data_IF_113574819508
#
_entry.id   IF_113574819508
#
_cell.length_a   1.000
_cell.length_b   1.000
_cell.length_c   1.000
_cell.angle_alpha   90.00
_cell.angle_beta   90.00
_cell.angle_gamma   90.00
#
_symmetry.space_group_name_H-M   'P 1'
#
loop_
_entity.id
_entity.type
_entity.pdbx_description
1 polymer ?
#
# COMPACT_ATOMS: atom_id res chain seq x y z
N UNK A 1 0.84 -20.61 -18.65
CA UNK A 1 1.28 -19.60 -19.43
C UNK A 1 2.76 -19.36 -18.14
N UNK A 2 4.06 -19.62 -18.59
CA UNK A 2 4.92 -18.88 -17.65
C UNK A 2 4.69 -17.16 -17.50
N UNK A 3 4.54 -16.65 -16.17
CA UNK A 3 4.65 -15.23 -15.77
C UNK A 3 5.75 -14.61 -16.52
N UNK A 4 6.53 -13.74 -17.21
CA UNK A 4 7.28 -13.10 -18.09
C UNK A 4 7.50 -12.01 -17.37
N UNK A 5 8.87 -11.74 -16.85
CA UNK A 5 9.09 -10.13 -16.57
C UNK A 5 9.12 -9.39 -17.75
N UNK A 6 8.68 -8.41 -17.36
CA UNK A 6 8.00 -6.94 -18.39
C UNK A 6 9.15 -5.92 -18.13
N UNK A 7 9.50 -5.88 -17.00
CA UNK A 7 10.28 -4.75 -17.13
C UNK A 7 11.54 -5.10 -17.09
N UNK A 8 12.63 -4.23 -17.85
CA UNK A 8 14.26 -4.26 -17.50
C UNK A 8 14.62 -3.04 -16.88
N UNK A 9 16.11 -3.28 -16.45
CA UNK A 9 16.37 -2.16 -15.39
C UNK A 9 17.72 -1.86 -15.89
N UNK A 10 18.35 -1.10 -16.49
CA UNK A 10 19.57 -0.81 -16.99
C UNK A 10 20.36 0.25 -16.09
N UNK A 11 21.85 -0.09 -15.98
CA UNK A 11 22.43 1.38 -14.80
C UNK A 11 23.78 1.64 -15.88
N UNK A 12 23.82 3.11 -15.65
CA UNK A 12 25.13 3.44 -16.04
C UNK A 12 26.06 4.25 -15.09
N UNK A 13 27.15 3.10 -14.85
CA UNK A 13 28.16 3.36 -14.02
C UNK A 13 29.11 4.54 -14.33
N UNK A 14 29.36 5.73 -13.73
CA UNK A 14 30.23 7.13 -14.52
C UNK A 14 30.93 7.13 -13.72
N UNK A 15 32.39 7.18 -13.46
CA UNK A 15 33.21 8.03 -12.82
C UNK A 15 33.70 9.21 -13.04
N UNK A 16 32.84 9.85 -13.82
CA UNK A 16 32.90 11.23 -14.22
C UNK A 16 31.60 11.93 -14.41
N UNK A 17 30.55 11.67 -14.30
CA UNK A 17 28.99 12.15 -14.50
C UNK A 17 28.26 11.22 -13.82
N UNK A 18 26.88 11.89 -13.24
CA UNK A 18 25.69 11.19 -12.77
C UNK A 18 25.69 9.65 -12.65
N UNK A 19 25.25 9.04 -11.53
CA UNK A 19 24.33 7.71 -11.63
C UNK A 19 22.94 7.62 -12.72
N UNK A 20 23.28 6.98 -13.36
CA UNK A 20 21.73 7.15 -14.24
C UNK A 20 21.56 5.48 -14.71
N UNK A 21 20.01 5.39 -14.25
CA UNK A 21 18.86 4.00 -14.51
C UNK A 21 18.41 4.27 -15.97
N UNK A 22 18.01 3.41 -16.67
CA UNK A 22 17.01 2.89 -17.28
C UNK A 22 15.87 2.15 -17.27
N UNK A 23 14.94 2.52 -16.99
CA UNK A 23 13.48 1.33 -16.73
C UNK A 23 12.98 1.09 -18.26
N UNK A 24 13.26 0.07 -18.92
CA UNK A 24 12.62 0.06 -19.75
C UNK A 24 11.06 -1.36 -19.88
N UNK A 25 10.14 -0.84 -20.13
CA UNK A 25 8.94 -1.90 -20.48
C UNK A 25 8.42 -3.15 -21.77
N UNK A 26 8.74 -4.32 -22.00
CA UNK A 26 8.65 -4.73 -22.81
C UNK A 26 7.78 -4.99 -24.09
N UNK A 27 6.31 -3.70 -23.51
CA UNK A 27 5.42 -3.99 -24.83
C UNK A 27 5.57 -2.52 -25.12
N UNK A 28 6.17 -1.67 -24.34
CA UNK A 28 6.15 -0.11 -24.61
C UNK A 28 7.59 0.32 -25.47
N UNK A 29 7.84 1.36 -26.23
CA UNK A 29 8.25 2.18 -26.93
C UNK A 29 8.92 3.43 -26.54
N UNK A 30 8.33 3.59 -24.87
CA UNK A 30 8.95 4.55 -24.19
C UNK A 30 9.85 3.99 -23.45
N UNK A 31 10.99 4.92 -22.54
CA UNK A 31 11.45 4.49 -21.36
C UNK A 31 11.88 5.49 -20.73
N UNK A 32 11.81 5.24 -19.23
CA UNK A 32 11.88 6.37 -18.22
C UNK A 32 13.65 6.26 -18.35
N UNK A 33 13.99 7.34 -17.92
CA UNK A 33 15.55 7.55 -17.42
C UNK A 33 15.55 8.82 -16.15
N UNK A 34 16.58 7.91 -15.38
CA UNK A 34 16.05 8.41 -13.96
C UNK A 34 18.05 9.12 -13.75
N UNK A 35 17.86 10.34 -13.61
CA UNK A 35 19.58 10.79 -13.83
C UNK A 35 19.65 12.10 -12.83
N UNK A 36 20.63 12.38 -12.29
CA UNK A 36 20.67 13.44 -11.61
C UNK A 36 19.32 14.03 -10.59
N UNK A 37 18.42 13.11 -9.83
CA UNK A 37 17.44 13.39 -9.13
C UNK A 37 16.29 13.75 -10.08
N UNK A 38 16.43 13.85 -11.78
CA UNK A 38 15.06 13.79 -12.18
C UNK A 38 14.31 12.62 -13.05
N UNK A 39 13.49 12.61 -13.55
CA UNK A 39 13.28 12.09 -14.45
C UNK A 39 12.13 12.27 -15.51
N UNK A 40 12.61 11.59 -16.44
CA UNK A 40 12.58 11.59 -18.08
C UNK A 40 12.07 10.34 -19.21
N UNK A 41 10.64 10.64 -19.35
CA UNK A 41 10.44 9.96 -20.77
C UNK A 41 11.06 10.34 -22.20
N UNK A 42 11.72 9.02 -22.81
CA UNK A 42 12.66 8.72 -23.47
C UNK A 42 11.65 7.99 -24.89
N UNK A 43 11.56 8.40 -26.15
CA UNK A 43 11.19 8.34 -27.30
C UNK A 43 12.18 6.85 -27.36
N UNK A 44 11.71 5.68 -28.26
CA UNK A 44 12.57 4.92 -28.52
C UNK A 44 14.01 5.29 -29.26
N UNK A 45 13.62 6.35 -29.74
CA UNK A 45 15.26 6.69 -30.86
C UNK A 45 15.99 7.23 -29.85
N UNK A 46 15.63 8.63 -28.60
CA UNK A 46 16.92 8.91 -27.93
C UNK A 46 17.17 7.55 -27.14
N UNK A 47 16.02 6.66 -26.54
CA UNK A 47 16.88 5.57 -26.14
C UNK A 47 17.94 4.60 -26.94
N UNK A 48 17.82 3.99 -28.01
CA UNK A 48 18.87 3.84 -29.23
C UNK A 48 19.98 4.38 -28.76
N UNK A 49 20.16 5.72 -29.08
CA UNK A 49 20.92 6.96 -28.77
C UNK A 49 21.94 7.02 -27.70
N UNK A 50 21.34 6.44 -26.18
CA UNK A 50 21.85 6.55 -24.98
C UNK A 50 22.17 4.99 -24.23
N UNK A 51 21.51 4.55 -25.07
CA UNK A 51 21.28 2.64 -24.38
C UNK A 51 23.31 2.35 -24.17
N UNK A 52 23.63 2.60 -25.36
CA UNK A 52 25.20 1.55 -25.23
C UNK A 52 25.99 1.46 -24.10
N UNK A 53 25.89 2.33 -23.51
CA UNK A 53 26.81 2.49 -21.97
C UNK A 53 25.98 1.84 -20.77
N UNK A 54 25.08 1.48 -20.93
CA UNK A 54 23.81 0.87 -19.96
C UNK A 54 24.67 -0.89 -19.84
N UNK A 55 24.65 -0.79 -18.92
CA UNK A 55 24.59 -2.71 -18.42
C UNK A 55 23.37 -3.21 -17.91
N UNK A 56 23.33 -4.03 -18.41
CA UNK A 56 21.61 -4.53 -17.44
C UNK A 56 21.95 -4.89 -16.06
N UNK A 57 20.98 -4.52 -15.38
CA UNK A 57 21.19 -4.59 -14.00
C UNK A 57 20.60 -5.97 -13.63
N UNK A 58 18.58 -5.65 -14.08
CA UNK A 58 17.71 -7.15 -13.44
C UNK A 58 17.05 -7.04 -14.55
N UNK A 59 16.18 -7.98 -14.52
CA UNK A 59 14.73 -8.07 -15.22
C UNK A 59 13.37 -8.19 -13.98
N UNK A 60 12.41 -7.76 -14.05
CA UNK A 60 11.65 -7.87 -13.12
C UNK A 60 10.16 -7.57 -13.78
N UNK A 61 9.09 -8.31 -12.76
CA UNK A 61 7.63 -8.75 -13.39
C UNK A 61 6.85 -7.35 -13.52
N UNK A 62 6.67 -6.02 -11.97
CA UNK A 62 6.80 -5.09 -12.38
C UNK A 62 6.99 -3.77 -10.94
N UNK A 63 6.88 -2.64 -11.42
CA UNK A 63 7.53 -1.17 -10.73
C UNK A 63 6.09 -1.45 -9.59
N UNK A 64 6.92 -0.93 -7.95
CA UNK A 64 5.77 -0.71 -7.40
C UNK A 64 6.24 0.72 -7.32
N UNK A 65 6.61 1.62 -7.79
CA UNK A 65 7.48 2.90 -7.67
C UNK A 65 8.19 3.36 -7.21
N UNK A 66 8.90 4.62 -6.77
CA UNK A 66 10.04 4.62 -5.90
C UNK A 66 9.70 5.45 -4.72
N UNK A 67 10.19 4.56 -3.44
CA UNK A 67 10.34 4.59 -1.90
C UNK A 67 11.80 6.22 -1.92
N UNK A 68 11.34 6.70 -1.31
CA UNK A 68 12.10 8.19 -1.00
C UNK A 68 12.55 8.07 0.76
N UNK A 69 13.85 8.08 0.74
CA UNK A 69 14.09 7.97 1.92
C UNK A 69 15.32 8.77 2.48
N UNK A 70 14.75 9.39 3.98
CA UNK A 70 15.92 11.05 3.99
C UNK A 70 16.75 10.09 5.29
N UNK A 71 18.19 10.37 5.39
CA UNK A 71 19.14 9.97 6.12
C UNK A 71 20.09 11.27 6.62
N UNK A 72 19.02 11.37 7.62
CA UNK A 72 19.82 12.49 8.74
C UNK A 72 20.46 11.99 9.60
N UNK A 73 21.86 12.13 9.53
CA UNK A 73 22.86 12.08 10.80
C UNK A 73 22.83 10.27 10.83
N UNK A 74 22.91 9.96 9.87
CA UNK A 74 22.70 8.00 9.51
C UNK A 74 21.33 7.00 10.02
N UNK A 75 20.81 8.43 10.20
CA UNK A 75 19.05 7.95 11.02
C UNK A 75 18.17 7.51 9.31
N UNK A 76 17.66 6.45 8.75
CA UNK A 76 17.00 6.33 7.86
C UNK A 76 14.95 6.68 8.25
N UNK A 77 14.82 7.73 7.64
CA UNK A 77 13.60 8.10 7.91
C UNK A 77 12.45 7.35 6.86
N UNK A 78 11.39 6.85 6.93
CA UNK A 78 10.51 6.32 5.76
C UNK A 78 9.74 7.00 5.79
N UNK A 79 9.08 7.81 4.08
CA UNK A 79 8.28 8.37 4.71
C UNK A 79 6.75 7.61 3.86
N UNK A 80 6.44 7.01 5.20
CA UNK A 80 4.98 6.38 5.51
C UNK A 80 4.48 7.12 6.66
N UNK A 81 3.09 7.67 5.56
CA UNK A 81 1.97 8.53 6.17
C UNK A 81 2.25 10.11 5.94
N UNK A 82 1.96 10.69 5.44
CA UNK A 82 1.67 12.35 5.47
C UNK A 82 1.17 12.33 7.18
N UNK A 83 1.39 12.56 8.11
CA UNK A 83 1.07 13.16 8.98
C UNK A 83 1.82 14.71 9.74
N UNK A 84 0.48 15.70 8.33
CA UNK A 84 1.29 17.08 8.94
C UNK A 84 2.17 17.62 8.05
N UNK A 85 1.76 18.97 6.80
CA UNK A 85 2.72 19.66 6.25
C UNK A 85 2.30 20.80 7.12
N UNK A 86 3.41 21.56 8.05
CA UNK A 86 3.18 22.43 8.13
C UNK A 86 3.33 23.88 7.10
N UNK A 87 2.84 24.61 6.83
CA UNK A 87 2.79 26.00 6.07
C UNK A 87 3.62 27.10 6.51
N UNK A 88 5.38 27.09 6.29
CA UNK A 88 6.03 28.10 6.86
C UNK A 88 5.69 29.14 6.16
N UNK A 89 5.31 29.84 5.02
CA UNK A 89 4.68 31.05 4.49
C UNK A 89 4.99 30.99 3.14
N UNK A 90 3.71 31.87 2.33
CA UNK A 90 3.72 32.50 1.52
C UNK A 90 4.90 33.61 0.71
N UNK A 91 5.52 33.75 -0.36
CA UNK A 91 5.68 34.76 -0.95
C UNK A 91 5.62 34.42 -2.62
N UNK A 92 4.81 35.41 -3.69
CA UNK A 92 4.61 35.54 -4.59
C UNK A 92 5.15 34.33 -5.95
N UNK A 93 4.29 33.42 -6.07
CA UNK A 93 4.50 32.76 -7.67
C UNK A 93 5.93 32.17 -8.18
N UNK A 94 6.49 31.36 -7.15
CA UNK A 94 7.26 30.32 -7.94
C UNK A 94 7.76 29.68 -6.32
N UNK A 95 7.26 28.44 -6.50
CA UNK A 95 7.77 27.27 -5.27
C UNK A 95 9.24 26.84 -5.44
N UNK A 96 9.95 27.26 -4.84
CA UNK A 96 11.60 27.13 -4.40
C UNK A 96 12.03 26.42 -3.41
N UNK A 97 12.07 24.86 -3.56
CA UNK A 97 12.74 23.83 -2.28
C UNK A 97 14.05 23.66 -2.58
N UNK A 98 14.34 24.38 -1.56
CA UNK A 98 16.49 23.84 -1.34
C UNK A 98 16.10 22.22 -0.73
N UNK A 99 16.35 21.23 -1.17
CA UNK A 99 16.66 19.95 -0.90
C UNK A 99 18.43 20.25 -0.65
N UNK A 100 18.54 20.50 0.72
CA UNK A 100 19.54 20.48 0.77
C UNK A 100 20.14 19.00 1.44
N UNK A 101 21.08 18.20 0.51
CA UNK A 101 21.97 16.94 1.50
C UNK A 101 20.83 16.05 2.69
N UNK A 102 21.04 14.40 1.60
CA UNK A 102 20.40 13.84 2.95
C UNK A 102 19.40 12.68 2.20
N UNK A 103 18.60 12.83 0.60
CA UNK A 103 17.58 12.14 0.30
C UNK A 103 18.03 11.30 -0.40
N UNK A 104 17.43 10.02 -0.36
CA UNK A 104 18.07 8.95 -1.37
C UNK A 104 16.72 8.23 -1.93
N UNK A 105 17.11 8.39 -2.91
CA UNK A 105 15.97 7.34 -3.79
C UNK A 105 15.56 6.12 -4.39
N UNK A 106 14.86 4.95 -4.44
CA UNK A 106 15.15 3.91 -4.02
C UNK A 106 13.87 3.35 -5.46
N UNK A 107 13.99 2.59 -6.52
CA UNK A 107 13.22 2.33 -7.47
C UNK A 107 12.56 0.72 -6.91
N UNK A 108 11.67 0.56 -6.74
CA UNK A 108 11.40 -0.90 -6.08
C UNK A 108 10.79 -1.82 -7.06
N UNK A 109 11.18 -2.81 -7.41
CA UNK A 109 10.84 -3.90 -8.31
C UNK A 109 10.53 -5.03 -7.75
N UNK A 110 9.54 -5.96 -8.57
CA UNK A 110 9.15 -7.05 -8.31
C UNK A 110 10.33 -8.31 -8.96
N UNK A 111 10.75 -8.61 -8.12
CA UNK A 111 11.31 -9.91 -8.79
C UNK A 111 11.00 -11.36 -8.23
N UNK A 112 10.41 -11.65 -7.65
CA UNK A 112 9.52 -12.56 -7.41
C UNK A 112 8.03 -12.27 -7.34
N UNK A 113 7.34 -13.61 -7.96
CA UNK A 113 5.49 -13.10 -7.80
C UNK A 113 5.43 -14.86 -8.03
N UNK A 114 4.16 -15.34 -7.46
CA UNK A 114 3.44 -16.60 -7.50
C UNK A 114 1.90 -16.15 -8.38
N UNK A 115 1.39 -16.51 -9.05
CA UNK A 115 -0.35 -16.57 -9.46
C UNK A 115 -1.00 -17.38 -8.35
N UNK A 116 -1.82 -16.63 -7.46
CA UNK A 116 -3.43 -17.09 -6.68
C UNK A 116 -4.11 -17.62 -7.64
N UNK A 117 -4.33 -17.15 -9.06
CA UNK A 117 -5.69 -17.59 -9.61
C UNK A 117 -5.66 -16.57 -10.64
N UNK A 118 -7.41 -16.78 -11.23
CA UNK A 118 -7.61 -15.63 -12.45
C UNK A 118 -8.86 -15.36 -12.02
N UNK A 119 -8.93 -14.29 -12.11
CA UNK A 119 -10.48 -13.34 -12.26
C UNK A 119 -11.09 -12.73 -13.16
N UNK A 120 -11.84 -13.13 -14.12
CA UNK A 120 -12.08 -12.39 -14.96
C UNK A 120 -10.81 -12.57 -15.93
N UNK A 121 -10.35 -11.33 -16.76
CA UNK A 121 -9.40 -11.78 -17.47
C UNK A 121 -7.79 -11.11 -16.59
N UNK A 122 -8.43 -11.20 -15.29
CA UNK A 122 -7.14 -10.57 -14.22
C UNK A 122 -6.24 -11.91 -13.75
N UNK A 123 -4.65 -11.80 -13.57
CA UNK A 123 -4.56 -12.76 -13.21
C UNK A 123 -3.68 -12.25 -11.83
N UNK A 124 -4.32 -12.82 -10.56
CA UNK A 124 -3.90 -12.13 -9.42
C UNK A 124 -2.54 -12.86 -8.79
N UNK A 125 -1.61 -12.03 -8.92
CA UNK A 125 -0.45 -11.84 -8.12
C UNK A 125 -0.07 -11.84 -6.76
N UNK A 126 0.64 -12.90 -6.13
CA UNK A 126 1.17 -12.46 -4.43
C UNK A 126 2.77 -12.24 -5.12
N UNK A 127 2.94 -11.17 -4.46
CA UNK A 127 4.38 -10.53 -4.65
C UNK A 127 5.16 -11.66 -3.00
N UNK A 128 6.35 -12.20 -3.70
CA UNK A 128 6.97 -13.06 -2.91
C UNK A 128 8.88 -12.61 -3.37
N UNK A 129 9.25 -11.56 -3.86
CA UNK A 129 10.45 -11.18 -4.17
C UNK A 129 10.38 -9.73 -4.48
N UNK A 130 11.08 -8.79 -3.65
CA UNK A 130 11.42 -7.41 -3.92
C UNK A 130 12.75 -7.28 -4.31
N UNK A 131 13.10 -6.35 -4.65
CA UNK A 131 14.79 -5.46 -5.18
C UNK A 131 14.16 -4.21 -4.84
N UNK A 132 15.31 -3.76 -4.15
CA UNK A 132 15.12 -1.96 -4.07
C UNK A 132 16.59 -1.91 -4.68
N UNK A 133 16.44 -0.77 -5.71
CA UNK A 133 17.52 -0.48 -6.84
C UNK A 133 18.05 1.24 -6.40
N UNK A 134 19.05 1.60 -5.91
CA UNK A 134 19.20 2.94 -5.12
C UNK A 134 19.90 3.83 -6.68
N UNK A 135 18.99 4.97 -6.74
CA UNK A 135 19.02 5.87 -7.87
C UNK A 135 20.42 6.36 -7.72
N UNK A 136 21.32 6.37 -6.72
CA UNK A 136 22.66 7.15 -6.84
C UNK A 136 23.84 6.00 -6.85
N UNK A 137 23.31 5.02 -7.24
CA UNK A 137 24.81 4.18 -7.01
C UNK A 137 25.39 3.57 -6.05
N UNK A 138 25.34 3.88 -4.93
CA UNK A 138 26.49 4.33 -3.47
C UNK A 138 26.59 2.79 -3.19
N UNK A 139 27.90 1.57 -2.78
CA UNK A 139 27.45 0.67 -2.20
C UNK A 139 26.94 0.73 -0.81
N UNK A 140 26.11 -0.45 -0.26
CA UNK A 140 25.53 -0.07 0.69
C UNK A 140 24.08 -0.05 1.61
N UNK A 141 23.70 1.51 0.57
CA UNK A 141 23.23 1.87 0.16
C UNK A 141 21.38 0.90 0.46
N UNK A 142 21.88 -0.58 -0.30
CA UNK A 142 20.52 -1.47 -0.27
C UNK A 142 20.41 -2.02 1.14
N UNK A 143 22.01 -2.18 1.80
CA UNK A 143 21.79 -3.01 3.17
C UNK A 143 20.95 -2.19 4.15
N UNK A 144 20.86 -0.90 4.32
CA UNK A 144 19.92 0.06 4.51
C UNK A 144 18.73 -0.15 4.98
N UNK A 145 17.73 -0.80 3.93
CA UNK A 145 16.60 -1.35 3.86
C UNK A 145 16.51 -2.92 3.41
N UNK A 146 17.28 -3.15 4.18
CA UNK A 146 17.25 -4.97 4.11
C UNK A 146 15.55 -5.24 4.66
N UNK A 147 14.90 -4.72 5.66
CA UNK A 147 13.92 -4.96 6.40
C UNK A 147 12.58 -4.59 5.66
N UNK A 148 12.91 -3.30 4.83
CA UNK A 148 11.54 -2.96 4.07
C UNK A 148 11.56 -4.05 3.04
N UNK A 149 12.72 -4.82 2.43
CA UNK A 149 12.55 -5.49 1.46
C UNK A 149 12.20 -7.12 1.86
N UNK A 150 12.77 -7.45 3.26
CA UNK A 150 12.06 -8.29 3.79
C UNK A 150 10.95 -8.38 3.81
N UNK A 151 9.82 -7.27 4.18
CA UNK A 151 8.35 -6.88 4.57
C UNK A 151 7.71 -7.16 3.48
N UNK A 152 8.47 -6.42 2.06
CA UNK A 152 7.74 -5.84 0.36
C UNK A 152 7.32 -7.62 -0.17
N UNK A 153 8.47 -8.97 0.43
CA UNK A 153 8.99 -9.95 0.08
C UNK A 153 8.02 -10.95 1.24
N UNK A 154 7.15 -10.57 2.38
CA UNK A 154 6.49 -11.48 3.33
C UNK A 154 5.15 -12.83 2.40
N UNK A 155 5.21 -11.83 1.06
CA UNK A 155 3.65 -13.05 0.59
C UNK A 155 2.62 -12.49 1.24
N UNK A 156 2.61 -10.87 1.89
CA UNK A 156 1.11 -10.47 2.27
C UNK A 156 0.72 -9.02 1.25
N UNK A 157 1.21 -9.56 -0.08
CA UNK A 157 1.38 -8.31 -0.90
C UNK A 157 0.67 -8.61 -2.48
N UNK A 158 -0.73 -8.18 -2.60
CA UNK A 158 -1.27 -9.20 -4.25
C UNK A 158 -1.49 -7.67 -5.28
N UNK A 159 -1.02 -8.57 -6.29
CA UNK A 159 -1.93 -7.23 -7.15
C UNK A 159 -2.33 -7.64 -8.18
N UNK A 160 -2.96 -7.09 -9.38
CA UNK A 160 -3.96 -7.47 -10.56
C UNK A 160 -2.61 -7.12 -11.23
N UNK A 161 -2.60 -8.17 -12.62
CA UNK A 161 -2.02 -8.21 -13.97
C UNK A 161 -2.78 -7.14 -14.50
N UNK A 162 -3.86 -6.95 -14.55
CA UNK A 162 -5.32 -5.75 -15.47
C UNK A 162 -6.14 -5.22 -14.41
N UNK A 163 -5.54 -4.07 -13.88
CA UNK A 163 -6.39 -3.68 -13.10
C UNK A 163 -7.44 -3.01 -13.52
N UNK A 164 -7.21 -2.61 -14.65
CA UNK A 164 -8.96 -2.46 -15.05
C UNK A 164 -9.51 -2.99 -15.66
N UNK A 165 -9.60 -4.60 -15.85
CA UNK A 165 -10.23 -5.82 -15.55
C UNK A 165 -10.73 -6.13 -13.95
N UNK A 166 -9.64 -5.58 -13.35
CA UNK A 166 -9.93 -6.07 -12.03
C UNK A 166 -9.09 -5.42 -11.11
N UNK A 167 -9.39 -4.41 -10.37
CA UNK A 167 -8.80 -3.86 -9.15
C UNK A 167 -8.81 -4.57 -7.78
N UNK A 168 -8.24 -4.81 -7.31
CA UNK A 168 -8.19 -5.32 -5.49
C UNK A 168 -8.63 -4.71 -4.98
N UNK A 169 -8.55 -3.47 -4.91
CA UNK A 169 -8.69 -2.35 -3.87
C UNK A 169 -10.65 -2.43 -3.53
N UNK A 170 -11.26 -3.14 -4.79
CA UNK A 170 -12.70 -2.77 -4.79
C UNK A 170 -13.31 -4.05 -4.29
N UNK A 171 -14.34 -4.09 -3.51
CA UNK A 171 -14.90 -5.08 -3.47
C UNK A 171 -16.31 -5.16 -4.79
N UNK A 172 -16.75 -6.10 -4.86
CA UNK A 172 -17.71 -6.06 -6.17
C UNK A 172 -18.57 -5.54 -6.08
N UNK A 173 -19.26 -5.08 -5.15
CA UNK A 173 -20.78 -4.00 -4.54
C UNK A 173 -20.13 -2.67 -5.18
N UNK A 174 -18.80 -2.33 -4.81
CA UNK A 174 -18.45 -0.80 -4.88
C UNK A 174 -17.94 -1.19 -6.64
N UNK A 175 -17.32 -1.75 -7.16
CA UNK A 175 -16.67 -2.19 -8.56
C UNK A 175 -17.87 -2.11 -9.58
N UNK A 176 -19.50 -1.94 -8.99
CA UNK A 176 -20.40 -1.80 -10.04
C UNK A 176 -20.62 -0.42 -10.11
N UNK A 177 -20.74 0.19 -9.07
CA UNK A 177 -21.39 1.87 -8.59
C UNK A 177 -19.53 3.13 -9.27
N UNK A 178 -18.23 2.42 -9.22
CA UNK A 178 -17.36 3.14 -9.56
C UNK A 178 -15.87 2.58 -10.36
N UNK A 179 -15.73 3.03 -10.82
CA UNK A 179 -13.98 2.35 -11.38
C UNK A 179 -12.78 2.90 -10.52
N UNK A 180 -12.84 3.81 -9.81
CA UNK A 180 -11.97 5.07 -8.74
C UNK A 180 -11.32 3.78 -7.86
N UNK A 181 -10.38 3.85 -7.79
CA UNK A 181 -9.05 2.69 -6.99
C UNK A 181 -9.70 3.03 -5.38
N UNK A 182 -9.53 2.36 -4.28
CA UNK A 182 -10.59 2.35 -2.85
C UNK A 182 -9.04 2.92 -2.72
N UNK A 183 -8.77 4.33 -2.06
CA UNK A 183 -6.90 4.59 -1.66
C UNK A 183 -6.67 4.02 -0.32
N UNK A 184 -7.68 3.48 0.45
CA UNK A 184 -8.05 2.78 1.80
C UNK A 184 -6.91 1.61 1.33
N UNK A 185 -7.29 0.98 0.34
CA UNK A 185 -6.60 -0.25 0.48
C UNK A 185 -5.09 -0.16 -0.62
N UNK A 186 -4.95 0.73 -1.62
CA UNK A 186 -4.46 0.81 -2.33
C UNK A 186 -2.79 1.26 -1.57
N UNK A 187 -1.85 0.11 -1.11
CA UNK A 187 -0.83 0.44 -0.40
C UNK A 187 0.10 1.30 -0.43
N UNK A 188 0.68 1.18 -2.07
CA UNK A 188 2.20 1.67 -2.54
C UNK A 188 1.17 2.94 -3.38
N UNK A 189 0.68 3.49 -2.88
CA UNK A 189 -0.03 4.72 -3.54
C UNK A 189 0.92 6.07 -3.37
N UNK A 190 1.84 5.88 -2.13
CA UNK A 190 2.96 6.96 -1.64
C UNK A 190 3.81 6.65 -3.07
N UNK A 191 4.21 5.58 -3.47
CA UNK A 191 5.34 5.05 -3.81
C UNK A 191 5.27 5.72 -5.21
N UNK A 192 3.99 6.10 -5.61
CA UNK A 192 3.48 7.02 -7.50
C UNK A 192 4.00 8.16 -7.31
N UNK A 193 4.12 9.03 -6.28
CA UNK A 193 3.75 10.36 -5.83
C UNK A 193 5.19 11.03 -6.56
N UNK A 194 6.27 10.55 -6.94
CA UNK A 194 7.80 11.03 -6.99
C UNK A 194 7.17 10.81 -8.83
N UNK A 195 6.93 9.83 -9.38
CA UNK A 195 6.60 9.98 -10.93
C UNK A 195 5.70 10.51 -11.04
N UNK A 196 4.73 10.35 -10.18
CA UNK A 196 3.61 11.83 -10.82
C UNK A 196 3.88 13.12 -11.14
N UNK A 197 4.94 13.08 -10.09
CA UNK A 197 5.56 14.75 -9.89
C UNK A 197 6.18 15.37 -11.20
N UNK A 198 6.75 14.29 -11.32
CA UNK A 198 7.38 13.95 -12.86
C UNK A 198 6.73 14.11 -14.27
N UNK A 199 5.33 13.76 -13.89
CA UNK A 199 4.24 14.00 -15.13
C UNK A 199 4.03 12.92 -16.49
N UNK A 200 4.82 11.62 -15.43
CA UNK A 200 4.89 10.54 -15.53
C UNK A 200 3.37 9.60 -15.51
N UNK A 201 2.84 8.94 -16.76
CA UNK A 201 1.70 8.19 -16.09
C UNK A 201 1.58 6.97 -15.39
N UNK A 202 1.84 7.28 -14.06
CA UNK A 202 1.96 5.67 -13.66
C UNK A 202 1.21 4.93 -13.71
N UNK A 203 -0.06 4.32 -14.19
CA UNK A 203 -0.73 3.70 -14.77
C UNK A 203 -0.19 2.36 -15.37
N UNK A 204 0.87 3.21 -16.58
CA UNK A 204 1.04 2.43 -17.46
C UNK A 204 2.38 2.10 -16.97
N UNK A 205 3.52 2.53 -15.81
CA UNK A 205 4.59 2.06 -15.51
C UNK A 205 4.20 1.45 -13.73
N UNK A 206 3.38 1.35 -13.25
CA UNK A 206 3.40 0.95 -11.60
C UNK A 206 2.11 0.08 -11.26
N UNK A 207 2.62 -1.22 -10.71
CA UNK A 207 1.20 -1.82 -10.01
C UNK A 207 1.11 -1.11 -8.60
N UNK A 208 -0.68 -1.50 -8.48
CA UNK A 208 -1.42 -0.85 -7.55
C UNK A 208 -1.01 -2.25 -6.82
N UNK A 209 -0.88 -2.23 -5.60
CA UNK A 209 -1.16 -3.41 -4.71
C UNK A 209 -1.74 -3.42 -3.59
N UNK A 210 -2.17 -4.17 -3.04
CA UNK A 210 -3.30 -4.39 -1.66
C UNK A 210 -2.06 -5.20 -0.66
N UNK A 211 -2.37 -4.54 0.65
CA UNK A 211 -2.05 -5.42 1.77
C UNK A 211 -3.22 -6.77 2.42
N UNK A 212 -2.64 -7.48 2.41
CA UNK A 212 -4.08 -8.75 3.46
C UNK A 212 -3.97 -10.12 2.83
N UNK A 213 -4.45 -10.57 2.16
CA UNK A 213 -5.02 -12.36 2.04
C UNK A 213 -5.59 -12.09 0.47
N UNK A 214 -5.74 -13.25 -0.84
CA UNK A 214 -6.18 -14.06 -1.42
C UNK A 214 -5.83 -14.88 -1.88
N UNK A 215 -7.55 -15.74 -1.89
CA UNK A 215 -7.35 -17.45 -1.96
C UNK A 215 -8.81 -17.30 -3.22
N UNK A 216 -8.16 -18.09 -3.94
CA UNK A 216 -9.17 -18.35 -5.41
C UNK A 216 -8.88 -19.91 -5.54
N UNK A 217 -10.36 -20.65 -5.85
CA UNK A 217 -10.63 -21.93 -5.66
C UNK A 217 -11.47 -21.44 -6.55
N UNK A 218 -11.41 -23.12 -7.60
CA UNK A 218 -12.14 -23.46 -9.01
C UNK A 218 -13.23 -24.29 -8.59
N UNK A 219 -14.43 -23.84 -8.19
CA UNK A 219 -15.65 -24.92 -7.67
C UNK A 219 -16.14 -25.34 -9.25
N UNK A 220 -17.45 -26.26 -9.22
CA UNK A 220 -18.57 -26.60 -10.13
C UNK A 220 -19.48 -26.74 -9.76
N UNK A 221 -20.26 -25.67 -9.80
CA UNK A 221 -21.94 -25.53 -9.36
C UNK A 221 -22.82 -26.17 -10.24
N UNK A 222 -23.07 -27.71 -10.51
CA UNK A 222 -23.63 -28.41 -11.33
C UNK A 222 -22.63 -28.63 -12.93
N UNK A 223 -23.06 -28.48 -13.80
CA UNK A 223 -21.94 -28.19 -15.28
C UNK A 223 -21.22 -26.74 -15.29
N UNK A 224 -21.68 -26.19 -14.43
CA UNK A 224 -21.23 -24.26 -13.86
C UNK A 224 -19.94 -24.78 -13.83
N UNK A 225 -18.76 -23.89 -14.40
CA UNK A 225 -17.72 -23.40 -13.39
C UNK A 225 -17.60 -22.42 -12.83
N UNK A 226 -17.17 -22.50 -11.59
CA UNK A 226 -17.26 -20.98 -11.03
C UNK A 226 -15.50 -20.67 -9.93
N UNK A 227 -15.83 -19.92 -9.36
CA UNK A 227 -14.91 -19.14 -8.84
C UNK A 227 -15.21 -18.75 -7.36
N UNK A 228 -15.05 -19.39 -6.40
CA UNK A 228 -14.75 -18.90 -5.16
C UNK A 228 -13.94 -17.92 -4.67
N UNK A 229 -13.79 -16.61 -4.04
CA UNK A 229 -12.70 -16.53 -3.46
C UNK A 229 -12.92 -15.46 -2.46
N UNK A 230 -11.86 -15.65 -1.32
CA UNK A 230 -11.76 -14.55 -0.25
C UNK A 230 -10.87 -13.80 -0.47
N UNK A 231 -10.79 -12.48 -0.47
CA UNK A 231 -10.47 -11.71 -0.67
C UNK A 231 -10.21 -10.28 0.83
N UNK A 232 -9.16 -10.33 1.56
CA UNK A 232 -9.33 -9.65 2.49
C UNK A 232 -8.07 -8.47 2.01
N UNK A 233 -8.43 -7.30 2.51
CA UNK A 233 -7.81 -6.20 2.21
C UNK A 233 -7.36 -5.45 3.56
N UNK A 234 -6.10 -4.76 3.93
CA UNK A 234 -6.04 -3.95 5.08
C UNK A 234 -5.33 -2.92 4.56
N UNK A 235 -6.32 -1.57 5.56
CA UNK A 235 -6.81 -0.10 5.24
C UNK A 235 -4.57 0.16 5.87
N UNK A 236 -4.56 1.26 4.51
CA UNK A 236 -2.88 1.49 4.65
C UNK A 236 -3.13 3.07 5.41
N UNK A 237 -4.94 3.52 6.11
CA UNK A 237 -4.62 4.96 6.27
C UNK A 237 -4.40 4.97 7.52
N UNK A 238 -4.63 4.45 8.43
CA UNK A 238 -3.78 3.53 9.80
C UNK A 238 -2.76 2.80 9.89
N UNK A 239 -2.32 2.84 9.55
CA UNK A 239 -1.41 1.11 9.13
C UNK A 239 -0.20 1.14 10.28
N UNK A 240 -0.18 0.36 10.76
CA UNK A 240 0.88 0.07 12.09
C UNK A 240 0.54 -1.41 12.44
N UNK A 241 1.95 -1.71 13.76
CA UNK A 241 1.65 -3.39 13.69
C UNK A 241 0.86 -3.50 14.92
N UNK A 242 -0.20 -4.09 15.19
CA UNK A 242 -1.01 -4.37 16.57
C UNK A 242 -0.42 -3.98 18.00
N UNK A 243 0.71 -3.97 18.06
CA UNK A 243 1.05 -3.84 19.54
C UNK A 243 1.26 -2.48 19.41
N UNK A 244 1.93 -1.44 18.27
CA UNK A 244 2.16 -0.06 18.33
C UNK A 244 1.11 0.82 17.52
N UNK A 245 0.04 0.43 17.26
CA UNK A 245 -0.88 1.23 16.85
C UNK A 245 -2.62 1.12 17.09
N UNK A 246 -2.91 1.18 17.79
CA UNK A 246 -4.40 0.84 18.22
C UNK A 246 -5.66 2.43 18.06
N UNK A 247 -6.69 1.82 18.36
CA UNK A 247 -7.90 3.03 18.15
C UNK A 247 -8.13 3.83 17.15
N UNK A 248 -8.67 5.19 16.56
CA UNK A 248 -9.07 6.06 15.84
C UNK A 248 -7.63 7.02 15.15
N UNK A 249 -7.36 7.80 14.54
CA UNK A 249 -6.66 9.25 14.91
C UNK A 249 -7.88 10.20 13.88
N UNK A 250 -7.39 11.44 14.35
CA UNK A 250 -8.48 12.65 14.21
C UNK A 250 -9.36 12.61 13.05
N UNK A 251 -8.79 11.95 12.03
CA UNK A 251 -9.56 11.57 10.78
C UNK A 251 -10.45 10.65 11.00
N UNK A 252 -10.92 9.40 11.77
CA UNK A 252 -11.80 8.74 12.35
C UNK A 252 -11.21 7.29 11.80
N UNK A 253 -10.27 7.35 10.96
CA UNK A 253 -9.17 6.18 10.19
C UNK A 253 -9.17 5.42 11.32
N UNK A 254 -9.47 4.06 11.61
CA UNK A 254 -9.29 3.28 12.73
C UNK A 254 -8.00 1.78 12.54
N UNK A 255 -6.72 1.97 13.32
CA UNK A 255 -5.45 0.75 13.36
C UNK A 255 -6.45 -0.39 12.75
N UNK A 256 -5.53 -1.65 11.66
CA UNK A 256 -6.07 -2.79 11.68
C UNK A 256 -7.63 -3.03 10.73
N UNK A 257 -7.77 -1.83 10.08
CA UNK A 257 -9.04 -1.53 9.60
C UNK A 257 -8.97 -2.85 8.12
N UNK A 258 -9.89 -3.83 8.26
CA UNK A 258 -9.99 -4.94 7.21
C UNK A 258 -11.28 -4.84 6.79
N UNK A 259 -11.11 -4.80 5.22
CA UNK A 259 -12.34 -5.37 4.65
C UNK A 259 -12.33 -7.06 4.12
N UNK A 260 -13.11 -7.65 4.45
CA UNK A 260 -13.10 -8.92 3.71
C UNK A 260 -14.24 -9.81 3.15
N UNK A 261 -14.13 -9.68 1.88
CA UNK A 261 -15.19 -10.26 0.77
C UNK A 261 -15.00 -11.45 0.08
N UNK A 262 -16.23 -12.57 0.51
CA UNK A 262 -16.24 -13.47 0.36
C UNK A 262 -17.10 -13.55 -1.02
N UNK A 263 -16.67 -13.78 -2.69
CA UNK A 263 -17.09 -13.59 -3.97
C UNK A 263 -16.94 -14.72 -4.68
N UNK A 264 -18.10 -15.01 -4.59
CA UNK A 264 -18.42 -15.99 -6.27
C UNK A 264 -18.55 -15.87 -7.11
N UNK A 265 -18.03 -16.12 -8.29
CA UNK A 265 -17.85 -15.56 -9.58
C UNK A 265 -18.68 -16.92 -10.77
N UNK A 266 -20.14 -16.71 -11.18
CA UNK A 266 -20.42 -17.86 -11.96
C UNK A 266 -20.65 -17.15 -13.30
N UNK A 267 -20.35 -17.65 -14.55
CA UNK A 267 -20.18 -17.02 -15.39
C UNK A 267 -20.38 -15.43 -15.61
N UNK A 268 -21.78 -14.67 -15.86
CA UNK A 268 -21.96 -13.25 -15.64
C UNK A 268 -22.74 -13.30 -14.24
N UNK A 269 -22.53 -13.74 -13.41
CA UNK A 269 -23.35 -13.90 -11.99
C UNK A 269 -22.29 -13.45 -11.11
N UNK A 270 -22.07 -12.46 -9.95
CA UNK A 270 -21.30 -12.38 -8.99
C UNK A 270 -22.40 -12.81 -7.68
N UNK A 271 -21.51 -13.14 -6.71
CA UNK A 271 -22.76 -13.10 -5.70
C UNK A 271 -21.44 -12.39 -4.33
N UNK A 272 -21.08 -11.59 -3.35
CA UNK A 272 -20.41 -10.96 -2.77
C UNK A 272 -20.80 -10.41 -1.39
N UNK A 273 -19.75 -11.05 -0.56
CA UNK A 273 -20.51 -11.17 0.80
C UNK A 273 -19.28 -10.05 1.91
N UNK A 274 -19.58 -9.17 1.88
CA UNK A 274 -18.67 -7.88 2.95
C UNK A 274 -18.71 -8.24 4.13
N UNK A 275 -17.68 -8.45 5.18
CA UNK A 275 -17.30 -7.78 6.60
C UNK A 275 -16.36 -7.33 6.42
N UNK A 276 -16.58 -6.21 7.56
CA UNK A 276 -15.49 -5.44 7.69
C UNK A 276 -14.93 -5.52 9.80
N UNK A 277 -13.49 -5.72 9.85
CA UNK A 277 -12.90 -5.85 11.18
C UNK A 277 -11.97 -4.31 11.25
N UNK A 278 -12.35 -3.91 12.58
CA UNK A 278 -11.02 -2.61 12.80
C UNK A 278 -11.17 -2.68 14.41
N UNK A 279 -10.04 -2.15 14.61
CA UNK A 279 -9.90 -1.36 16.35
C UNK A 279 -11.21 -0.67 16.72
N UNK A 280 -11.54 -0.51 17.90
CA UNK A 280 -12.35 0.54 18.60
C UNK A 280 -12.43 1.95 18.16
N UNK A 281 -13.19 2.72 17.45
CA UNK A 281 -12.69 3.82 16.94
C UNK A 281 -12.99 5.02 17.89
N UNK A 282 -12.20 4.61 18.86
CA UNK A 282 -11.79 5.77 20.05
C UNK A 282 -10.62 5.76 20.11
N UNK A 283 -10.12 6.90 20.78
CA UNK A 283 -8.53 7.25 21.44
C UNK A 283 -7.76 6.49 22.06
N UNK A 284 -7.24 5.15 22.00
CA UNK A 284 -6.87 4.40 22.96
C UNK A 284 -5.67 3.06 22.10
N UNK A 285 -4.71 3.26 23.31
CA UNK A 285 -3.29 2.67 23.22
C UNK A 285 -2.98 1.51 23.78
N UNK A 286 -2.02 0.72 23.97
CA UNK A 286 -2.21 -0.73 24.64
C UNK A 286 -0.12 -0.73 24.54
N UNK A 287 -0.15 -0.13 25.81
CA UNK A 287 1.68 0.21 25.61
C UNK A 287 2.21 -1.19 26.22
N UNK A 288 2.81 -1.47 25.61
CA UNK A 288 4.20 -2.90 25.89
C UNK A 288 3.86 -4.19 24.82
N UNK A 289 4.95 -4.92 24.81
CA UNK A 289 4.97 -6.35 23.95
C UNK A 289 4.91 -7.06 24.87
N UNK A 290 5.66 -7.02 26.20
CA UNK A 290 6.10 -7.89 27.24
C UNK A 290 4.84 -8.36 27.78
N UNK A 291 4.60 -9.52 27.81
CA UNK A 291 3.48 -10.62 28.28
C UNK A 291 2.98 -10.55 29.67
N UNK A 292 1.52 -10.07 30.25
CA UNK A 292 1.26 -9.59 31.40
C UNK A 292 0.60 -8.37 31.65
N UNK A 293 1.02 -7.34 30.77
CA UNK A 293 0.86 -5.71 31.19
C UNK A 293 -0.12 -4.80 29.62
N UNK A 294 -0.89 -5.98 29.18
CA UNK A 294 -1.45 -5.12 28.47
C UNK A 294 -2.69 -4.25 28.57
N UNK A 295 -2.63 -3.43 29.84
CA UNK A 295 -3.50 -2.45 30.52
C UNK A 295 -4.04 -1.34 29.10
N UNK A 296 -5.18 -1.54 28.78
CA UNK A 296 -5.61 -0.26 27.57
C UNK A 296 -5.37 1.27 28.45
N UNK A 297 -5.07 2.13 27.89
CA UNK A 297 -4.99 3.39 28.21
C UNK A 297 -5.44 4.66 27.26
N UNK A 298 -6.29 5.45 27.96
CA UNK A 298 -7.25 6.01 26.89
C UNK A 298 -6.36 7.49 26.80
N UNK A 299 -5.78 7.51 25.43
CA UNK A 299 -4.87 9.04 24.96
C UNK A 299 -5.57 10.10 25.02
N UNK A 300 -7.13 9.95 25.05
CA UNK A 300 -7.77 11.55 25.30
C UNK A 300 -9.18 11.14 25.80
N UNK A 301 -9.67 11.97 26.29
CA UNK A 301 -11.19 12.06 27.09
C UNK A 301 -11.93 11.53 26.14
N UNK A 302 -13.37 11.17 26.79
CA UNK A 302 -14.33 10.88 26.16
C UNK A 302 -14.81 11.94 25.25
N UNK A 303 -15.32 12.89 25.30
CA UNK A 303 -15.55 13.65 24.34
C UNK A 303 -14.70 14.17 23.72
N UNK A 304 -13.47 13.94 23.79
CA UNK A 304 -12.33 14.20 22.99
C UNK A 304 -12.25 13.25 21.41
N UNK A 305 -12.71 12.00 21.38
CA UNK A 305 -12.76 10.70 21.14
C UNK A 305 -14.62 10.88 20.08
N UNK A 306 -15.54 11.55 20.40
CA UNK A 306 -16.81 11.85 20.00
C UNK A 306 -16.64 12.33 18.54
N UNK A 307 -15.90 13.57 17.58
CA UNK A 307 -15.68 13.81 16.73
C UNK A 307 -14.79 12.69 15.44
N UNK A 308 -14.26 11.57 16.13
CA UNK A 308 -13.06 10.91 15.45
C UNK A 308 -14.18 9.53 15.38
N UNK A 309 -15.39 9.28 16.06
CA UNK A 309 -15.69 8.02 16.48
C UNK A 309 -17.16 8.69 15.16
N UNK A 310 -17.95 10.04 15.41
CA UNK A 310 -18.90 10.16 14.15
C UNK A 310 -17.83 10.43 12.87
N UNK A 311 -17.13 10.54 12.94
CA UNK A 311 -16.53 10.57 11.16
C UNK A 311 -16.06 9.15 10.75
N UNK A 312 -15.98 8.26 11.92
CA UNK A 312 -16.15 6.57 11.34
C UNK A 312 -17.20 5.59 11.07
N UNK A 313 -18.20 6.54 11.92
CA UNK A 313 -19.74 5.96 12.09
C UNK A 313 -20.58 6.26 10.49
N UNK A 314 -20.02 7.63 9.93
CA UNK A 314 -20.20 8.40 8.92
C UNK A 314 -19.40 7.44 7.40
N UNK A 315 -18.16 7.47 7.84
CA UNK A 315 -17.35 6.66 7.05
C UNK A 315 -17.89 5.53 6.62
N UNK A 316 -17.98 4.45 8.06
CA UNK A 316 -19.24 2.98 7.72
C UNK A 316 -20.33 2.82 6.80
N UNK A 317 -21.08 4.09 7.29
CA UNK A 317 -22.52 4.49 6.68
C UNK A 317 -22.52 4.40 5.22
N UNK A 318 -21.39 5.32 4.89
CA UNK A 318 -21.32 5.68 3.34
C UNK A 318 -20.55 5.14 2.23
N UNK A 319 -19.85 3.97 3.07
CA UNK A 319 -19.08 2.83 2.28
C UNK A 319 -19.45 1.52 2.02
N UNK A 320 -20.40 1.11 2.94
CA UNK A 320 -21.44 0.08 3.47
C UNK A 320 -22.91 -0.19 3.97
N UNK A 321 -23.58 0.73 3.80
CA UNK A 321 -24.53 1.05 4.17
C UNK A 321 -24.66 0.74 5.96
N UNK A 322 -26.05 0.14 5.71
CA UNK A 322 -26.57 -0.89 6.79
C UNK A 322 -25.37 -1.34 7.40
N UNK A 323 -25.06 -1.15 8.72
CA UNK A 323 -24.39 -2.49 8.96
C UNK A 323 -24.69 -2.73 10.85
N UNK A 324 -24.49 -3.80 11.03
CA UNK A 324 -24.46 -4.02 12.76
C UNK A 324 -23.28 -4.20 13.50
N UNK A 325 -22.60 -4.02 14.33
CA UNK A 325 -21.40 -3.88 15.16
C UNK A 325 -21.25 -5.37 16.41
N UNK A 326 -20.35 -5.97 15.96
CA UNK A 326 -19.78 -7.09 16.75
C UNK A 326 -19.34 -6.83 17.97
N UNK A 327 -19.45 -6.62 19.40
CA UNK A 327 -18.36 -6.33 19.91
C UNK A 327 -17.94 -7.32 20.74
N UNK A 328 -16.75 -8.12 20.55
CA UNK A 328 -16.71 -9.03 22.01
C UNK A 328 -15.42 -8.92 23.17
N UNK A 329 -15.37 -7.78 23.27
CA UNK A 329 -14.06 -7.21 24.61
C UNK A 329 -14.70 -8.09 25.87
N UNK A 330 -14.00 -7.88 26.44
CA UNK A 330 -14.29 -8.60 27.72
C UNK A 330 -15.03 -7.23 28.45
N UNK A 331 -16.11 -7.38 29.36
CA UNK A 331 -16.86 -7.38 30.48
C UNK A 331 -16.83 -6.78 31.51
N UNK A 332 -15.11 -7.89 32.08
CA UNK A 332 -15.31 -8.02 33.67
C UNK A 332 -14.31 -6.44 34.10
N UNK A 333 -15.22 -5.39 34.88
CA UNK A 333 -14.59 -4.48 35.42
C UNK A 333 -13.21 -4.58 36.75
N UNK A 334 -13.09 -5.83 36.31
CA UNK A 334 -12.22 -6.16 37.61
C UNK A 334 -11.12 -7.34 36.70
N UNK A 335 -9.85 -6.97 37.42
CA UNK A 335 -8.70 -7.90 36.91
C UNK A 335 -7.90 -7.39 35.82
N UNK A 336 -7.69 -7.99 34.60
CA UNK A 336 -6.65 -7.86 33.53
C UNK A 336 -7.60 -7.58 32.43
N UNK A 337 -8.83 -7.73 32.72
CA UNK A 337 -9.87 -7.14 31.51
C UNK A 337 -10.52 -5.92 31.58
N UNK A 338 -10.21 -5.21 33.05
CA UNK A 338 -10.75 -4.05 33.33
C UNK A 338 -10.60 -3.01 31.89
N UNK A 339 -10.04 -3.01 31.31
CA UNK A 339 -9.11 -1.95 30.60
C UNK A 339 -9.95 -2.48 28.87
N UNK A 340 -10.68 -3.86 28.61
CA UNK A 340 -11.65 -3.91 27.88
C UNK A 340 -13.35 -3.46 28.04
N UNK A 341 -12.99 -3.50 29.18
CA UNK A 341 -14.71 -3.53 29.63
C UNK A 341 -15.09 -1.58 29.65
N UNK A 342 -14.11 -1.37 30.02
CA UNK A 342 -13.91 0.38 30.11
C UNK A 342 -13.80 0.57 28.24
N UNK A 343 -13.28 0.16 27.17
CA UNK A 343 -13.31 0.53 26.00
C UNK A 343 -14.52 0.16 25.51
N UNK A 344 -15.41 -0.79 26.02
CA UNK A 344 -16.70 -0.99 25.40
C UNK A 344 -17.67 -0.49 25.83
N UNK A 345 -17.87 0.08 27.23
CA UNK A 345 -18.92 0.97 28.12
C UNK A 345 -18.53 2.31 27.36
N UNK A 346 -17.56 3.27 26.89
CA UNK A 346 -17.31 3.84 25.95
C UNK A 346 -17.40 3.68 24.78
N UNK A 347 -17.29 2.82 23.91
CA UNK A 347 -18.16 2.39 22.41
C UNK A 347 -19.45 2.74 22.43
N UNK A 348 -19.98 2.60 23.55
CA UNK A 348 -21.36 1.93 23.82
C UNK A 348 -21.77 3.56 24.48
N UNK A 349 -21.16 4.32 24.82
CA UNK A 349 -21.82 5.70 25.44
C UNK A 349 -21.92 6.66 23.88
N UNK A 350 -21.49 6.18 23.01
CA UNK A 350 -21.27 6.97 21.57
C UNK A 350 -22.38 6.51 20.92
N UNK A 351 -23.09 5.42 21.50
CA UNK A 351 -23.62 5.01 20.18
C UNK A 351 -25.55 5.70 20.84
#
# INVERSE_FOLDING_TARGET
MAMRKAFRVSFKNSTSGPYSVLLEHRSREETLLFESGAVAVLSSQETECIKKPYTLMLDAYGCLGILQVCTADGIIYFLAMITGCSSVGKIKEAEILRITDGIIYFLAMITGCSSVGKIKEAEILRITGVQLVSLRGQPGDEEKLMDVKKILSLGTFYYSSKPEAFDLSLCSQRATKTSETDNRFFWNRILHTHLMRFGVDTTCWLVKMICGAVEIRTLYVGHQQAKACLISRLSCERAGTRFNVRGANDDGQVANFVETEQVIFADEDVASFVQTRGSVPLFWEQPGVQVGSHKVRFARGTEASAPAFDKHMRQMKRNYGQFAIVNLLGSSMLGSKQGEATLSEMFKSHH
#
